data_IF_480641901626
#
_entry.id   IF_480641901626
#
_cell.length_a   1.000
_cell.length_b   1.000
_cell.length_c   1.000
_cell.angle_alpha   90.00
_cell.angle_beta   90.00
_cell.angle_gamma   90.00
#
_symmetry.space_group_name_H-M   'P 1'
#
loop_
_entity.id
_entity.type
_entity.pdbx_description
1 polymer ?
#
# COMPACT_ATOMS: atom_id res chain seq x y z
N UNK A 1 -65.23 -25.89 5.71
CA UNK A 1 -63.78 -26.03 6.64
C UNK A 1 -63.12 -24.65 6.08
N UNK A 2 -62.66 -23.89 6.62
CA UNK A 2 -62.09 -22.67 6.29
C UNK A 2 -60.37 -23.02 6.09
N UNK A 3 -60.47 -22.21 5.16
CA UNK A 3 -58.83 -22.63 4.07
C UNK A 3 -58.06 -21.63 4.69
N UNK A 4 -56.82 -22.07 5.49
CA UNK A 4 -56.20 -20.88 6.59
C UNK A 4 -55.29 -20.30 5.44
N UNK A 5 -55.31 -19.10 5.42
CA UNK A 5 -54.08 -18.31 4.55
C UNK A 5 -52.84 -18.24 5.25
N UNK A 6 -52.07 -19.09 5.28
CA UNK A 6 -50.59 -18.88 5.87
C UNK A 6 -49.68 -17.82 5.02
N UNK A 7 -49.62 -16.33 5.85
CA UNK A 7 -48.84 -15.29 5.53
C UNK A 7 -47.26 -15.53 5.65
N UNK A 8 -46.77 -15.81 4.74
CA UNK A 8 -44.73 -16.10 5.12
C UNK A 8 -44.27 -14.49 4.98
N UNK A 9 -44.04 -14.07 5.97
CA UNK A 9 -43.47 -13.12 5.87
C UNK A 9 -41.69 -13.52 5.87
N UNK A 10 -41.24 -12.65 4.36
CA UNK A 10 -39.78 -12.75 4.03
C UNK A 10 -39.00 -11.75 4.75
N UNK A 11 -37.91 -12.57 5.40
CA UNK A 11 -37.18 -11.53 6.17
C UNK A 11 -35.95 -11.42 5.21
N UNK A 12 -35.81 -10.38 4.55
CA UNK A 12 -34.46 -9.29 3.90
C UNK A 12 -33.60 -9.54 4.93
N UNK A 13 -32.67 -10.62 5.07
CA UNK A 13 -31.48 -10.25 5.27
C UNK A 13 -30.12 -9.66 4.92
N UNK A 14 -29.93 -8.46 5.35
CA UNK A 14 -29.09 -7.50 4.37
C UNK A 14 -27.21 -8.14 4.89
N UNK A 15 -26.60 -9.04 3.95
CA UNK A 15 -25.44 -8.97 4.69
C UNK A 15 -24.19 -8.19 3.81
N UNK A 16 -23.96 -7.39 4.76
CA UNK A 16 -23.07 -6.35 4.90
C UNK A 16 -21.71 -7.46 4.48
N UNK A 17 -21.03 -7.16 3.52
CA UNK A 17 -19.78 -8.21 2.62
C UNK A 17 -18.57 -6.72 3.12
N UNK A 18 -17.79 -7.19 4.12
CA UNK A 18 -16.88 -6.45 4.20
C UNK A 18 -15.78 -6.63 3.26
N UNK A 19 -15.74 -5.64 1.96
CA UNK A 19 -14.70 -5.85 1.19
C UNK A 19 -13.31 -5.71 1.72
N UNK A 20 -12.78 -6.62 1.62
CA UNK A 20 -11.28 -7.06 1.89
C UNK A 20 -10.24 -5.88 1.28
N UNK A 21 -9.74 -4.64 2.22
CA UNK A 21 -8.92 -3.85 1.83
C UNK A 21 -7.12 -4.52 1.22
N UNK A 22 -7.17 -4.74 0.10
CA UNK A 22 -5.77 -5.30 -0.19
C UNK A 22 -4.60 -3.95 -0.29
N UNK A 23 -3.44 -4.01 0.89
CA UNK A 23 -2.85 -2.82 0.35
C UNK A 23 -1.59 -3.78 -0.59
N UNK A 24 -1.65 -2.96 -2.16
CA UNK A 24 -1.08 -2.76 -2.84
C UNK A 24 0.44 -2.21 -2.17
N UNK A 25 1.28 -3.53 -2.32
CA UNK A 25 2.62 -2.85 -1.97
C UNK A 25 3.51 -2.42 -3.49
N UNK A 26 3.55 -1.38 -4.00
CA UNK A 26 4.73 -0.93 -4.98
C UNK A 26 6.09 -1.24 -4.78
N UNK A 27 6.79 -1.72 -5.57
CA UNK A 27 8.26 -2.32 -5.66
C UNK A 27 8.65 -1.45 -6.85
N UNK A 28 9.86 -1.35 -6.91
CA UNK A 28 11.22 -0.55 -7.39
C UNK A 28 12.24 -1.10 -7.55
N UNK A 29 12.99 -0.91 -8.72
CA UNK A 29 14.08 -1.94 -9.41
C UNK A 29 15.24 -0.62 -9.07
N UNK A 30 16.41 -0.56 -8.54
CA UNK A 30 17.39 0.39 -8.68
C UNK A 30 17.95 0.24 -9.94
N UNK A 31 17.93 1.27 -10.95
CA UNK A 31 18.90 1.03 -12.31
C UNK A 31 20.29 1.70 -11.64
N UNK A 32 20.77 1.91 -10.77
CA UNK A 32 22.10 2.50 -10.48
C UNK A 32 22.33 2.33 -8.92
N UNK A 33 23.73 2.41 -8.51
CA UNK A 33 23.79 2.65 -6.44
C UNK A 33 23.10 3.63 -6.02
N UNK A 34 21.78 3.45 -5.24
CA UNK A 34 21.16 4.84 -5.12
C UNK A 34 21.35 5.08 -3.07
N UNK A 35 21.78 6.14 -3.22
CA UNK A 35 21.68 6.62 -1.38
C UNK A 35 20.15 6.39 -0.92
N UNK A 36 20.00 6.05 0.28
CA UNK A 36 19.01 6.26 0.84
C UNK A 36 19.16 7.73 2.01
N UNK A 37 18.26 8.38 1.99
CA UNK A 37 18.58 9.81 2.62
C UNK A 37 17.36 10.18 3.60
N UNK A 38 17.87 10.83 4.45
CA UNK A 38 16.64 11.17 5.61
C UNK A 38 15.48 12.20 5.62
N UNK A 39 15.70 12.59 3.98
CA UNK A 39 14.72 13.69 3.85
C UNK A 39 14.85 13.88 2.32
N UNK A 40 13.60 14.60 1.61
CA UNK A 40 13.70 14.86 0.09
C UNK A 40 14.84 16.11 -0.19
N UNK A 41 15.74 15.88 -0.25
CA UNK A 41 16.96 16.47 -1.12
C UNK A 41 18.15 16.35 -0.92
N UNK A 42 19.55 17.00 -1.63
CA UNK A 42 20.76 16.66 -0.97
C UNK A 42 21.62 17.39 0.23
N UNK A 43 20.83 17.85 0.65
CA UNK A 43 20.86 18.43 1.80
C UNK A 43 20.96 17.29 3.09
N UNK A 44 20.28 16.61 2.96
CA UNK A 44 19.88 15.80 4.18
C UNK A 44 20.87 14.03 4.10
N UNK A 45 21.10 13.98 5.02
CA UNK A 45 22.40 12.71 5.47
C UNK A 45 21.88 11.16 4.77
N UNK A 46 22.84 11.01 3.53
CA UNK A 46 22.71 9.17 3.68
C UNK A 46 22.50 8.58 5.11
N UNK A 47 21.39 7.49 4.50
CA UNK A 47 21.40 6.60 5.84
C UNK A 47 21.22 5.41 5.52
N UNK A 48 21.36 5.23 4.21
CA UNK A 48 21.35 3.77 3.77
C UNK A 48 21.90 3.59 2.16
N UNK A 49 22.15 2.41 1.50
CA UNK A 49 22.67 2.09 0.16
C UNK A 49 21.75 0.79 -0.37
N UNK A 50 21.10 1.38 -1.73
CA UNK A 50 20.75 0.50 -2.94
C UNK A 50 21.37 0.14 -3.51
N UNK A 51 22.08 -1.41 -3.81
CA UNK A 51 23.15 -1.52 -4.95
C UNK A 51 22.23 -1.56 -6.14
N UNK A 52 22.70 -1.45 -7.31
CA UNK A 52 22.08 -1.54 -8.62
C UNK A 52 21.52 -2.68 -8.87
N UNK A 53 20.02 -2.55 -9.68
CA UNK A 53 19.41 -3.97 -9.84
C UNK A 53 18.75 -4.62 -8.71
N UNK A 54 18.33 -4.02 -7.31
CA UNK A 54 18.31 -4.37 -6.30
C UNK A 54 16.83 -3.92 -6.00
N UNK A 55 15.87 -4.63 -5.48
CA UNK A 55 14.52 -3.87 -5.35
C UNK A 55 14.28 -3.63 -3.81
N UNK A 56 13.31 -2.32 -3.67
CA UNK A 56 12.96 -1.70 -2.85
C UNK A 56 11.43 -1.83 -3.03
N UNK A 57 10.78 -1.52 -1.77
CA UNK A 57 9.31 -1.19 -1.62
C UNK A 57 9.29 0.26 -1.59
N UNK A 58 8.31 0.81 -2.93
CA UNK A 58 8.11 1.92 -2.50
C UNK A 58 6.80 2.27 -1.74
N UNK A 59 6.99 3.24 -0.41
CA UNK A 59 5.49 3.97 0.42
C UNK A 59 5.16 4.66 -0.29
N UNK A 60 5.24 5.54 -1.04
CA UNK A 60 5.21 6.72 -1.80
C UNK A 60 6.14 7.64 -2.33
N UNK A 61 5.48 8.57 -2.79
CA UNK A 61 6.34 9.33 -3.65
C UNK A 61 5.92 10.82 -3.50
N UNK A 62 6.30 11.72 -2.82
CA UNK A 62 6.38 13.42 -2.87
C UNK A 62 5.71 13.95 -4.19
N UNK A 63 4.43 14.46 -4.00
CA UNK A 63 4.02 15.24 -5.30
C UNK A 63 4.39 16.36 -5.81
N UNK A 64 4.77 16.18 -7.04
CA UNK A 64 5.47 17.50 -7.77
C UNK A 64 7.06 17.44 -7.66
N UNK A 65 7.29 16.40 -6.66
CA UNK A 65 9.03 15.71 -6.59
C UNK A 65 9.78 15.00 -7.10
N UNK A 66 10.72 14.84 -7.13
CA UNK A 66 11.63 14.13 -7.29
C UNK A 66 12.03 12.39 -6.76
N UNK A 67 11.34 12.23 -5.48
CA UNK A 67 11.64 11.91 -3.93
C UNK A 67 10.57 11.15 -3.49
N UNK A 68 10.84 9.80 -3.57
CA UNK A 68 9.56 8.70 -3.01
C UNK A 68 10.60 8.18 -1.54
N UNK A 69 9.33 7.59 -1.09
CA UNK A 69 10.13 7.13 0.48
C UNK A 69 10.24 5.76 -0.13
N UNK A 70 10.81 5.28 0.40
CA UNK A 70 11.44 3.62 0.34
C UNK A 70 11.77 2.81 1.46
N UNK A 71 11.62 1.64 1.36
CA UNK A 71 11.93 0.53 2.80
C UNK A 71 12.76 -0.30 1.98
N UNK A 72 14.06 -0.56 2.19
CA UNK A 72 15.02 -1.42 1.99
C UNK A 72 15.54 -2.09 2.83
N UNK A 73 15.71 -3.38 3.22
CA UNK A 73 16.33 -3.92 4.21
C UNK A 73 16.11 -3.16 5.63
N UNK A 74 14.92 -3.03 5.77
CA UNK A 74 14.55 -2.06 6.72
C UNK A 74 14.82 -0.88 7.21
N UNK A 75 16.00 -0.39 6.21
CA UNK A 75 15.96 1.20 6.34
C UNK A 75 14.79 1.81 5.46
N UNK A 76 14.76 2.64 5.80
CA UNK A 76 13.40 4.04 5.48
C UNK A 76 14.08 5.66 5.32
N UNK A 77 13.87 5.90 3.99
CA UNK A 77 14.25 7.48 3.91
C UNK A 77 13.27 7.69 2.58
#
# INVERSE_FOLDING_TARGET
MKKHIVIIALALTSSANPGAVLAQTTTATATAELNIRSGPGPQYPSVGLIASDDATIVDGCLQGSKWCQVNYEGVSG
#
